data_IF_755427407569
#
_entry.id   IF_755427407569
#
_cell.length_a   1.000
_cell.length_b   1.000
_cell.length_c   1.000
_cell.angle_alpha   90.00
_cell.angle_beta   90.00
_cell.angle_gamma   90.00
#
_symmetry.space_group_name_H-M   'P 1'
#
loop_
_entity.id
_entity.type
_entity.pdbx_description
1 polymer ?
#
# COMPACT_ATOMS: atom_id res chain seq x y z
N UNK A 1 -21.38 -15.80 -37.05
CA UNK A 1 -20.45 -15.81 -35.92
C UNK A 1 -19.81 -14.79 -35.67
N UNK A 2 -20.41 -13.94 -34.68
CA UNK A 2 -20.32 -13.09 -34.10
C UNK A 2 -19.03 -12.86 -33.31
N UNK A 3 -17.29 -12.67 -33.90
CA UNK A 3 -16.33 -12.41 -33.22
C UNK A 3 -16.58 -11.65 -32.28
N UNK A 4 -16.53 -12.02 -31.16
CA UNK A 4 -16.26 -10.70 -30.19
C UNK A 4 -14.47 -10.58 -29.96
N UNK A 5 -14.42 -9.27 -30.70
CA UNK A 5 -13.16 -9.01 -30.18
C UNK A 5 -12.79 -8.50 -28.81
N UNK A 6 -12.70 -9.05 -27.85
CA UNK A 6 -12.53 -8.88 -26.76
C UNK A 6 -11.38 -8.10 -26.55
N UNK A 7 -11.06 -6.64 -26.41
CA UNK A 7 -10.19 -5.74 -26.27
C UNK A 7 -10.04 -6.67 -24.35
N UNK A 8 -8.57 -6.86 -24.65
CA UNK A 8 -7.83 -7.65 -23.36
C UNK A 8 -7.67 -6.42 -22.74
N UNK A 9 -8.35 -5.55 -21.46
CA UNK A 9 -7.86 -4.62 -20.73
C UNK A 9 -7.02 -5.02 -20.19
N UNK A 10 -5.74 -4.00 -20.42
CA UNK A 10 -4.00 -4.81 -19.94
C UNK A 10 -4.34 -4.95 -18.15
N UNK A 11 -4.33 -6.15 -17.77
CA UNK A 11 -4.47 -6.91 -16.68
C UNK A 11 -3.42 -6.55 -15.43
N UNK A 12 -2.21 -5.98 -16.78
CA UNK A 12 -1.36 -5.74 -15.81
C UNK A 12 -0.84 -4.45 -16.79
N UNK A 13 0.80 -3.67 -15.98
CA UNK A 13 1.46 -3.12 -16.67
C UNK A 13 1.92 -3.18 -18.36
N UNK A 14 1.55 -4.18 -18.37
CA UNK A 14 2.30 -4.85 -19.40
C UNK A 14 1.03 -5.83 -20.12
N UNK A 15 1.61 -5.83 -21.28
CA UNK A 15 0.91 -7.21 -22.45
C UNK A 15 0.70 -8.61 -22.01
N UNK A 16 -0.24 -8.72 -21.33
CA UNK A 16 -0.65 -10.34 -21.01
C UNK A 16 -0.08 -11.35 -22.26
N UNK A 17 -0.95 -11.11 -23.43
CA UNK A 17 -0.47 -11.93 -24.66
C UNK A 17 1.29 -12.08 -24.86
N UNK A 18 1.97 -11.02 -24.60
CA UNK A 18 3.49 -11.49 -24.52
C UNK A 18 3.97 -12.23 -23.47
N UNK A 19 3.48 -12.10 -22.42
CA UNK A 19 4.08 -12.73 -21.12
C UNK A 19 4.89 -14.21 -21.20
N UNK A 20 6.38 -14.01 -20.83
CA UNK A 20 7.35 -14.84 -21.38
C UNK A 20 7.62 -15.33 -20.31
N UNK A 21 7.57 -15.02 -18.86
CA UNK A 21 8.45 -16.38 -17.74
C UNK A 21 7.11 -16.43 -16.84
N UNK A 22 7.49 -17.12 -15.62
CA UNK A 22 6.50 -17.08 -14.87
C UNK A 22 6.17 -16.00 -14.13
N UNK A 23 6.74 -15.45 -13.52
CA UNK A 23 5.94 -13.83 -13.19
C UNK A 23 5.06 -13.36 -13.51
N UNK A 24 5.62 -13.24 -15.00
CA UNK A 24 4.44 -12.39 -15.80
C UNK A 24 3.26 -13.28 -15.90
N UNK A 25 3.34 -14.57 -16.01
CA UNK A 25 2.20 -15.05 -16.44
C UNK A 25 1.42 -15.51 -15.28
N UNK A 26 1.76 -15.53 -13.65
CA UNK A 26 1.28 -15.31 -12.43
C UNK A 26 0.35 -14.42 -12.57
N UNK A 27 1.15 -13.29 -12.70
CA UNK A 27 0.35 -11.48 -13.03
C UNK A 27 -0.80 -11.18 -13.67
N UNK A 28 -0.72 -12.24 -14.63
CA UNK A 28 -1.43 -11.89 -16.06
C UNK A 28 -2.91 -13.11 -15.34
N UNK A 29 -2.87 -13.94 -14.95
CA UNK A 29 -3.70 -14.99 -14.38
C UNK A 29 -4.31 -14.62 -12.91
N UNK A 30 -3.98 -13.83 -12.45
CA UNK A 30 -4.02 -13.38 -10.57
C UNK A 30 -4.46 -11.78 -11.14
N UNK A 31 -6.23 -11.28 -11.02
CA UNK A 31 -6.27 -9.96 -11.38
C UNK A 31 -6.19 -9.02 -9.89
N UNK A 32 -5.51 -9.77 -8.90
CA UNK A 32 -5.16 -8.64 -7.59
C UNK A 32 -3.53 -8.77 -8.05
N UNK A 33 -3.03 -9.47 -8.33
CA UNK A 33 -1.46 -9.20 -8.81
C UNK A 33 -1.53 -8.28 -9.87
N UNK A 34 -2.60 -8.46 -10.99
CA UNK A 34 -2.51 -7.63 -12.31
C UNK A 34 -2.66 -5.93 -11.69
N UNK A 35 -3.55 -5.86 -10.72
CA UNK A 35 -3.73 -4.59 -10.26
C UNK A 35 -2.49 -4.29 -9.36
N UNK A 36 -2.14 -5.15 -8.82
CA UNK A 36 -0.54 -4.43 -7.87
C UNK A 36 0.04 -4.12 -8.70
N UNK A 37 0.37 -5.07 -10.03
CA UNK A 37 1.64 -4.16 -10.85
C UNK A 37 0.99 -3.03 -11.75
N UNK A 38 0.27 -2.98 -12.05
CA UNK A 38 -0.71 -1.30 -12.10
C UNK A 38 -0.44 -0.56 -11.33
N UNK A 39 -0.92 -0.53 -9.90
CA UNK A 39 -0.26 0.29 -9.10
C UNK A 39 1.49 0.57 -8.81
N UNK A 40 1.98 -0.19 -9.09
CA UNK A 40 3.19 -0.31 -9.10
C UNK A 40 3.88 0.67 -9.93
N UNK A 41 3.67 0.53 -11.62
CA UNK A 41 4.10 0.73 -12.08
C UNK A 41 3.65 2.19 -12.25
N UNK A 42 2.55 2.75 -12.11
CA UNK A 42 1.89 4.37 -11.71
C UNK A 42 2.87 5.25 -10.62
N UNK A 43 2.96 4.16 -9.64
CA UNK A 43 3.85 4.93 -8.63
C UNK A 43 5.10 5.66 -8.95
N UNK A 44 5.92 4.45 -9.61
CA UNK A 44 6.94 4.69 -10.24
C UNK A 44 7.81 5.37 -11.18
N UNK A 45 6.22 5.57 -12.18
CA UNK A 45 6.07 7.18 -13.13
C UNK A 45 6.23 8.20 -12.55
N UNK A 46 5.06 8.38 -11.79
CA UNK A 46 5.08 9.60 -10.57
C UNK A 46 6.96 9.22 -9.86
N UNK A 47 7.24 8.72 -9.35
CA UNK A 47 8.77 8.85 -8.60
C UNK A 47 9.64 9.36 -10.03
N UNK A 48 9.72 8.77 -11.22
CA UNK A 48 10.57 9.56 -12.17
C UNK A 48 10.15 10.64 -12.38
N UNK A 49 9.34 10.89 -11.99
CA UNK A 49 9.21 12.52 -12.51
C UNK A 49 9.27 13.65 -11.11
N UNK A 50 9.07 13.18 -10.35
CA UNK A 50 9.45 14.04 -9.43
C UNK A 50 10.54 14.04 -8.03
N UNK A 51 11.14 12.93 -8.08
CA UNK A 51 12.27 12.54 -7.39
C UNK A 51 13.12 12.31 -8.02
N UNK A 52 14.95 11.92 -7.54
CA UNK A 52 16.13 11.80 -8.36
C UNK A 52 15.71 9.89 -9.25
N UNK A 53 15.77 10.57 -10.51
CA UNK A 53 15.35 9.43 -11.45
C UNK A 53 16.57 8.14 -11.30
N UNK A 54 17.18 8.75 -11.43
CA UNK A 54 18.53 7.68 -12.00
C UNK A 54 18.59 6.76 -10.50
N UNK A 55 18.33 7.35 -8.93
CA UNK A 55 18.35 6.31 -7.77
C UNK A 55 17.16 5.68 -7.97
N UNK A 56 15.98 6.10 -8.31
CA UNK A 56 14.44 5.21 -8.49
C UNK A 56 14.82 4.34 -9.36
N UNK A 57 15.14 4.82 -10.69
CA UNK A 57 15.87 3.61 -11.61
C UNK A 57 16.37 2.68 -10.98
N UNK A 58 17.79 2.29 -10.52
CA UNK A 58 18.28 1.73 -9.78
C UNK A 58 17.69 0.73 -8.60
N UNK A 59 17.16 1.57 -7.53
CA UNK A 59 16.03 0.61 -7.03
C UNK A 59 15.08 -0.23 -7.47
N UNK A 60 14.70 -0.23 -8.53
CA UNK A 60 13.91 -0.62 -9.40
C UNK A 60 13.99 -1.44 -10.08
N UNK A 61 15.54 -1.63 -10.60
CA UNK A 61 15.93 -2.76 -10.96
C UNK A 61 16.48 -3.61 -9.84
N UNK A 62 16.65 -3.38 -8.80
CA UNK A 62 17.29 -4.75 -7.33
C UNK A 62 15.83 -5.19 -7.34
N UNK A 63 14.83 -4.21 -6.87
CA UNK A 63 13.18 -5.08 -7.36
C UNK A 63 12.75 -5.80 -8.09
N UNK A 64 12.93 -5.70 -9.22
CA UNK A 64 12.85 -6.55 -10.65
C UNK A 64 14.05 -8.14 -10.46
N UNK A 65 14.59 -8.08 -9.44
CA UNK A 65 15.55 -8.94 -9.68
C UNK A 65 15.24 -9.78 -8.47
N UNK A 66 14.23 -9.25 -7.23
CA UNK A 66 13.62 -9.78 -6.45
C UNK A 66 12.42 -10.48 -6.63
N UNK A 67 11.25 -9.73 -7.41
CA UNK A 67 9.89 -10.43 -7.46
C UNK A 67 9.94 -11.52 -8.92
N UNK A 68 11.30 -11.29 -9.24
CA UNK A 68 11.72 -12.21 -10.62
C UNK A 68 12.08 -13.62 -10.41
N UNK A 69 12.56 -13.71 -8.88
CA UNK A 69 13.06 -14.83 -7.81
C UNK A 69 11.41 -15.47 -7.51
N UNK A 70 10.53 -14.52 -7.53
CA UNK A 70 9.14 -15.66 -6.99
C UNK A 70 9.06 -16.86 -7.55
N UNK A 71 8.19 -17.78 -6.96
CA UNK A 71 7.20 -19.06 -7.68
C UNK A 71 5.75 -19.24 -7.03
N UNK A 72 5.35 -18.32 -6.32
CA UNK A 72 3.99 -18.21 -6.43
C UNK A 72 3.44 -16.62 -5.91
N UNK A 73 2.31 -16.56 -6.02
CA UNK A 73 1.58 -15.61 -5.83
C UNK A 73 1.86 -14.50 -4.89
N UNK A 74 1.96 -15.76 -3.37
CA UNK A 74 2.32 -14.83 -1.81
C UNK A 74 3.41 -14.03 -2.34
N UNK A 75 4.16 -14.76 -2.57
CA UNK A 75 6.02 -13.96 -2.69
C UNK A 75 5.75 -13.08 -3.63
N UNK A 76 5.03 -12.92 -4.86
CA UNK A 76 4.64 -11.75 -5.79
C UNK A 76 4.33 -10.59 -5.32
N UNK A 77 2.85 -10.94 -4.32
CA UNK A 77 2.11 -9.61 -3.56
C UNK A 77 2.81 -9.63 -2.47
N UNK A 78 3.45 -9.82 -2.09
CA UNK A 78 4.57 -9.49 -0.79
C UNK A 78 5.66 -8.43 -1.43
N UNK A 79 6.10 -8.72 -2.51
CA UNK A 79 7.08 -7.82 -3.53
C UNK A 79 6.40 -6.80 -3.91
N UNK A 80 5.28 -6.97 -4.38
CA UNK A 80 4.59 -5.73 -4.46
C UNK A 80 4.26 -4.61 -3.62
N UNK A 81 3.33 -4.92 -2.27
CA UNK A 81 3.16 -4.40 -1.16
C UNK A 81 4.29 -3.85 -0.57
N UNK A 82 5.79 -4.08 -0.84
CA UNK A 82 6.65 -3.68 -0.53
C UNK A 82 6.97 -2.44 -0.89
N UNK A 83 7.27 -2.40 -2.76
CA UNK A 83 7.73 -1.51 -3.43
C UNK A 83 6.64 -0.31 -3.18
N UNK A 84 5.63 -0.82 -3.63
CA UNK A 84 4.34 0.26 -3.50
C UNK A 84 4.29 1.02 -2.54
N UNK A 85 4.87 0.48 -1.06
CA UNK A 85 4.96 1.20 0.27
C UNK A 85 5.99 2.28 0.10
N UNK A 86 7.40 1.73 -0.49
CA UNK A 86 8.52 2.39 -0.86
C UNK A 86 8.12 3.72 -2.04
N UNK A 87 7.40 3.18 -2.81
CA UNK A 87 7.19 4.42 -3.80
C UNK A 87 5.68 5.05 -3.61
N UNK A 88 4.90 4.81 -2.22
CA UNK A 88 4.41 6.03 -1.71
C UNK A 88 4.95 6.56 -0.84
N UNK A 89 6.04 6.83 -0.44
CA UNK A 89 6.89 7.47 0.73
C UNK A 89 7.73 8.70 -0.65
N UNK A 90 7.91 8.21 -1.54
CA UNK A 90 8.38 9.68 -2.78
C UNK A 90 8.03 10.33 -2.68
N UNK A 91 8.48 11.72 -3.40
CA UNK A 91 7.46 12.83 -3.84
C UNK A 91 6.27 12.91 -4.39
N UNK A 92 6.97 12.00 -5.73
CA UNK A 92 5.53 11.87 -6.42
C UNK A 92 4.34 11.02 -5.89
N UNK A 93 4.63 9.80 -4.97
CA UNK A 93 3.75 9.10 -4.71
C UNK A 93 3.35 9.71 -3.64
N UNK A 94 3.31 10.83 -2.41
CA UNK A 94 3.31 11.46 -1.76
C UNK A 94 2.01 12.55 -2.33
N UNK A 95 2.30 13.23 -3.23
CA UNK A 95 1.50 14.12 -3.88
C UNK A 95 0.64 13.51 -4.40
N UNK A 96 0.48 12.13 -5.18
CA UNK A 96 -0.97 11.23 -5.25
C UNK A 96 -1.58 10.41 -4.49
N UNK A 97 -1.14 10.31 -3.23
CA UNK A 97 -2.08 10.06 -2.10
C UNK A 97 -2.58 11.04 -1.27
N UNK A 98 -4.06 10.49 -1.01
CA UNK A 98 -4.90 11.22 0.09
C UNK A 98 -4.66 11.17 1.15
N UNK A 99 -4.26 12.12 2.01
CA UNK A 99 -4.01 12.06 3.37
C UNK A 99 -5.19 12.17 3.95
N UNK A 100 -5.28 11.60 5.22
CA UNK A 100 -6.10 11.90 6.32
C UNK A 100 -5.30 12.06 7.86
N UNK A 101 -5.72 12.40 8.80
CA UNK A 101 -5.16 12.39 9.99
C UNK A 101 -6.34 12.32 11.20
N UNK A 102 -5.61 11.74 12.31
CA UNK A 102 -6.55 11.78 13.43
C UNK A 102 -5.89 12.11 14.25
N UNK A 103 -6.33 12.85 15.91
CA UNK A 103 -5.97 13.19 16.85
C UNK A 103 -7.05 12.77 17.94
N UNK A 104 -6.19 12.04 18.96
CA UNK A 104 -6.80 11.61 20.18
C UNK A 104 -6.17 11.88 21.26
N UNK A 105 -6.65 12.90 22.14
CA UNK A 105 -5.84 13.66 22.96
C UNK A 105 -4.87 14.22 22.59
N UNK A 106 -3.48 13.65 23.05
CA UNK A 106 -1.84 14.02 22.59
C UNK A 106 -1.79 12.52 21.16
N UNK A 107 -2.27 11.97 20.87
CA UNK A 107 -1.57 11.19 20.09
C UNK A 107 -2.26 11.40 18.80
N UNK A 108 -1.53 11.08 17.96
CA UNK A 108 -1.34 11.69 16.46
C UNK A 108 -1.35 10.40 15.55
N UNK A 109 -1.59 11.01 14.14
CA UNK A 109 -1.65 9.69 13.33
C UNK A 109 -1.86 10.37 11.94
N UNK A 110 -1.25 9.46 11.00
CA UNK A 110 -1.82 10.15 9.48
C UNK A 110 -1.90 8.75 8.79
N UNK A 111 -2.71 9.28 8.03
CA UNK A 111 -3.79 7.74 6.87
C UNK A 111 -3.20 7.96 5.63
N UNK A 112 -1.90 7.66 4.74
CA UNK A 112 -2.20 8.16 3.28
C UNK A 112 -3.04 7.20 2.54
N UNK A 113 -3.69 7.49 1.56
CA UNK A 113 -4.22 6.39 0.60
C UNK A 113 -4.09 6.46 -1.04
N UNK A 114 -3.13 5.55 -1.58
CA UNK A 114 -3.51 5.75 -3.35
C UNK A 114 -4.03 4.59 -4.01
N UNK A 115 -4.90 4.94 -4.44
CA UNK A 115 -5.86 4.15 -5.47
C UNK A 115 -7.46 4.69 -5.11
N UNK A 116 -8.70 3.41 -5.69
CA UNK A 116 -8.28 2.60 -6.01
C UNK A 116 -7.86 2.22 -7.20
N UNK A 117 -7.13 1.23 -7.38
CA UNK A 117 -6.71 0.51 -8.83
C UNK A 117 -7.14 -1.12 -8.98
N UNK A 118 -7.77 -1.35 -9.80
CA UNK A 118 -8.62 -2.23 -9.79
C UNK A 118 -9.10 -3.44 -8.31
N UNK A 119 -9.69 -2.12 -7.24
CA UNK A 119 -10.23 -2.34 -5.87
C UNK A 119 -9.08 -2.65 -5.70
N UNK A 120 -8.32 -2.30 -5.52
CA UNK A 120 -7.54 -2.60 -4.23
C UNK A 120 -6.96 -0.86 -3.99
N UNK A 121 -6.66 -0.27 -3.03
CA UNK A 121 -6.33 0.41 -2.35
C UNK A 121 -4.86 0.09 -1.50
N UNK A 122 -3.60 0.75 -1.94
CA UNK A 122 -2.63 1.09 -1.68
C UNK A 122 -2.57 2.04 -0.28
N UNK A 123 -1.46 1.43 1.59
CA UNK A 123 -2.56 2.25 2.71
C UNK A 123 -1.01 2.07 3.38
N UNK A 124 -0.31 3.64 3.50
CA UNK A 124 1.03 3.76 4.32
C UNK A 124 0.10 4.46 5.53
N UNK A 125 0.02 4.21 6.97
CA UNK A 125 -0.35 4.51 8.50
C UNK A 125 0.50 4.53 9.23
N UNK A 126 0.76 6.04 9.93
CA UNK A 126 1.64 6.42 10.97
C UNK A 126 0.81 7.04 12.22
N UNK A 127 1.20 6.75 13.07
CA UNK A 127 1.09 6.48 14.65
C UNK A 127 2.07 7.21 15.51
N UNK A 128 2.20 8.49 16.30
CA UNK A 128 2.46 9.24 17.51
C UNK A 128 1.91 9.34 18.56
N UNK A 129 2.67 8.31 19.67
CA UNK A 129 2.09 8.75 21.37
C UNK A 129 3.36 9.69 21.99
N UNK A 130 2.31 10.74 22.64
CA UNK A 130 3.17 11.58 23.42
C UNK A 130 3.21 11.17 24.80
N UNK A 131 4.17 11.12 25.27
CA UNK A 131 3.95 10.88 26.83
C UNK A 131 3.84 11.91 27.66
N UNK A 132 3.79 11.74 29.15
CA UNK A 132 3.73 12.69 30.49
C UNK A 132 5.17 13.85 29.65
N UNK A 133 4.78 15.01 29.21
CA UNK A 133 5.50 16.16 29.49
C UNK A 133 6.57 15.86 28.19
N UNK A 134 6.14 15.08 27.19
CA UNK A 134 7.02 14.50 26.32
C UNK A 134 7.89 15.46 25.59
N UNK A 135 7.93 17.23 25.37
CA UNK A 135 8.67 17.77 25.32
C UNK A 135 10.35 17.63 26.06
N UNK A 136 9.60 17.68 27.42
CA UNK A 136 11.03 17.82 28.47
C UNK A 136 11.91 16.06 28.67
N UNK A 137 10.51 15.12 28.73
CA UNK A 137 11.06 13.75 28.48
C UNK A 137 11.82 13.29 27.60
N UNK A 138 11.48 13.80 26.51
CA UNK A 138 11.72 12.92 24.52
C UNK A 138 10.74 11.52 24.96
N UNK A 139 9.80 11.48 25.90
CA UNK A 139 8.91 10.80 25.46
C UNK A 139 8.11 10.73 24.44
N UNK A 140 8.11 10.57 23.16
CA UNK A 140 7.51 10.54 21.85
C UNK A 140 7.84 8.90 21.20
N UNK A 141 6.91 8.24 20.64
CA UNK A 141 6.69 7.07 20.26
C UNK A 141 6.21 6.90 18.86
N UNK A 142 6.89 6.51 17.62
CA UNK A 142 6.05 6.31 16.55
C UNK A 142 6.34 5.06 16.05
N UNK A 143 5.14 4.70 15.32
CA UNK A 143 5.16 3.43 14.52
C UNK A 143 3.96 3.90 13.05
N UNK A 144 4.95 2.47 12.30
CA UNK A 144 4.15 2.51 11.35
C UNK A 144 3.93 1.09 10.39
N UNK A 145 2.92 1.30 9.54
CA UNK A 145 2.24 0.11 8.81
C UNK A 145 2.07 0.14 7.36
N UNK A 146 2.28 -0.57 6.86
CA UNK A 146 1.47 -0.31 5.28
C UNK A 146 1.05 -1.73 4.35
N UNK A 147 0.68 -1.81 3.50
CA UNK A 147 0.14 -2.76 2.81
C UNK A 147 -0.76 -2.18 1.65
N UNK A 148 -0.94 -3.02 1.05
CA UNK A 148 -2.46 -3.29 0.26
C UNK A 148 -3.60 -3.98 0.42
N UNK A 149 -5.20 -2.94 0.39
CA UNK A 149 -5.89 -3.66 0.73
C UNK A 149 -7.24 -3.84 -0.41
N UNK A 150 -7.72 -4.98 -0.79
CA UNK A 150 -8.68 -5.08 -1.52
C UNK A 150 -9.86 -4.54 -0.53
N UNK A 151 -10.51 -3.70 -1.81
CA UNK A 151 -11.96 -2.95 -0.90
C UNK A 151 -13.12 -4.10 -1.58
N UNK A 152 -14.28 -4.54 -0.42
CA UNK A 152 -15.25 -4.96 -0.62
C UNK A 152 -16.49 -4.26 -0.15
N UNK A 153 -16.98 -2.85 -0.85
CA UNK A 153 -18.47 -2.15 -0.16
C UNK A 153 -17.48 -1.01 0.74
N UNK A 154 -16.47 -0.64 0.15
CA UNK A 154 -15.65 0.32 0.93
C UNK A 154 -15.15 -0.13 1.94
N UNK A 155 -14.67 -1.61 2.24
CA UNK A 155 -14.14 -2.15 3.70
C UNK A 155 -12.67 -3.37 3.04
N UNK A 156 -11.92 -3.35 3.74
CA UNK A 156 -10.10 -3.75 3.25
C UNK A 156 -9.56 -4.37 4.35
N UNK A 157 -8.62 -5.37 4.41
CA UNK A 157 -7.60 -5.32 4.88
C UNK A 157 -6.41 -5.56 4.86
N UNK A 158 -5.57 -4.71 5.38
CA UNK A 158 -3.97 -4.97 5.22
C UNK A 158 -3.22 -5.30 6.27
N UNK A 159 -1.83 -5.06 5.93
CA UNK A 159 -0.99 -5.47 7.05
C UNK A 159 -0.58 -7.51 6.82
N UNK A 160 0.47 -7.92 7.40
CA UNK A 160 0.91 -9.52 7.61
C UNK A 160 -0.56 -9.94 8.46
N UNK A 161 -0.18 -11.43 8.68
CA UNK A 161 -1.03 -12.37 9.07
C UNK A 161 -1.28 -12.00 10.51
N UNK A 162 0.03 -12.02 11.00
CA UNK A 162 -0.02 -12.34 12.30
C UNK A 162 -0.17 -10.14 13.07
N UNK A 163 -0.20 -9.06 12.15
CA UNK A 163 -0.38 -7.96 12.18
C UNK A 163 -1.23 -7.82 11.17
N UNK A 164 -2.50 -6.81 11.68
CA UNK A 164 -3.52 -6.74 10.32
C UNK A 164 -4.51 -5.96 11.16
N UNK A 165 -4.90 -4.66 9.92
CA UNK A 165 -5.98 -4.09 10.45
C UNK A 165 -6.92 -3.82 8.94
N UNK A 166 -8.37 -4.01 9.80
CA UNK A 166 -9.13 -3.19 8.47
C UNK A 166 -9.38 -2.13 8.43
N UNK A 167 -9.28 -1.79 7.33
CA UNK A 167 -9.69 0.23 6.74
C UNK A 167 -11.39 -0.39 5.98
N UNK A 168 -11.77 1.03 6.93
CA UNK A 168 -13.04 1.12 6.58
C UNK A 168 -14.10 3.03 5.56
N UNK A 169 -14.59 2.82 4.92
CA UNK A 169 -14.69 3.69 4.44
C UNK A 169 -15.98 4.47 5.17
N UNK A 170 -15.73 5.80 5.88
CA UNK A 170 -16.98 6.65 6.36
C UNK A 170 -17.25 7.53 5.61
N UNK A 171 -17.82 7.78 4.29
CA UNK A 171 -18.55 8.82 3.28
C UNK A 171 -17.06 9.08 2.54
N UNK A 172 -17.28 9.96 2.33
CA UNK A 172 -16.16 10.84 1.32
C UNK A 172 -14.74 11.25 2.06
N UNK A 173 -15.40 11.30 3.34
CA UNK A 173 -14.01 12.74 3.82
C UNK A 173 -13.66 11.77 5.19
N UNK A 174 -13.81 10.26 5.33
CA UNK A 174 -13.01 9.81 6.65
C UNK A 174 -13.18 8.01 6.26
N UNK A 175 -12.12 7.33 7.28
CA UNK A 175 -12.12 6.15 7.02
C UNK A 175 -11.53 5.93 8.32
N UNK A 176 -12.54 4.85 8.69
CA UNK A 176 -11.82 3.85 10.15
C UNK A 176 -10.87 2.84 9.89
N UNK A 177 -10.16 3.02 10.82
CA UNK A 177 -8.97 1.79 11.02
C UNK A 177 -8.79 1.10 12.04
N UNK A 178 -8.70 -0.40 12.21
CA UNK A 178 -8.76 -1.47 13.74
C UNK A 178 -8.01 -2.42 13.41
N UNK A 179 -6.80 -2.15 14.41
CA UNK A 179 -6.19 -3.41 14.55
C UNK A 179 -7.46 -4.70 14.68
N UNK A 180 -6.78 -5.76 14.15
CA UNK A 180 -7.39 -6.98 14.57
C UNK A 180 -6.96 -7.34 15.92
N UNK A 181 -7.75 -7.76 16.68
CA UNK A 181 -7.82 -8.03 18.50
C UNK A 181 -7.25 -9.22 18.66
N UNK A 182 -7.44 -10.05 17.77
CA UNK A 182 -6.55 -11.77 17.28
C UNK A 182 -4.96 -11.55 17.33
N UNK A 183 -4.81 -10.69 16.47
CA UNK A 183 -3.35 -10.70 16.14
C UNK A 183 -2.23 -9.74 17.82
N UNK A 184 -1.13 -10.06 17.45
CA UNK A 184 0.04 -9.97 18.48
C UNK A 184 0.82 -8.94 17.94
N UNK A 185 0.16 -8.08 17.66
CA UNK A 185 0.78 -6.50 16.80
C UNK A 185 1.88 -5.82 17.89
N UNK A 186 3.31 -6.38 17.69
CA UNK A 186 4.47 -5.93 18.52
C UNK A 186 4.19 -4.23 17.95
N UNK A 187 3.75 -3.14 18.94
CA UNK A 187 3.88 -1.85 18.24
C UNK A 187 4.56 -1.13 19.27
N UNK A 188 5.66 0.39 18.83
CA UNK A 188 6.02 1.07 20.06
C UNK A 188 5.28 1.64 20.79
N UNK A 189 5.60 1.39 22.71
CA UNK A 189 4.78 1.48 23.60
C UNK A 189 3.56 1.71 23.22
N UNK A 190 2.84 2.42 23.95
CA UNK A 190 1.33 3.26 23.62
C UNK A 190 0.85 3.33 22.09
N UNK A 191 1.25 3.56 21.51
CA UNK A 191 0.85 3.49 19.72
C UNK A 191 -0.33 3.10 19.69
N UNK A 192 -0.96 3.80 19.11
CA UNK A 192 -2.57 2.81 18.69
C UNK A 192 -2.64 3.79 17.26
N UNK A 193 -2.54 2.65 16.37
CA UNK A 193 -3.48 2.92 15.18
C UNK A 193 -4.82 2.90 15.10
N UNK A 194 -5.48 2.17 15.75
CA UNK A 194 -6.93 2.59 15.46
C UNK A 194 -7.41 3.75 15.58
N UNK A 195 -9.07 3.79 15.01
CA UNK A 195 -9.16 5.62 15.13
C UNK A 195 -10.22 5.61 13.75
N UNK A 196 -10.54 6.95 13.61
CA UNK A 196 -10.87 7.06 12.43
C UNK A 196 -10.09 8.68 12.01
N UNK A 197 -9.59 8.33 11.26
CA UNK A 197 -9.30 8.82 9.83
C UNK A 197 -10.17 10.24 9.78
N UNK A 198 -9.68 11.09 9.46
CA UNK A 198 -10.32 12.75 8.48
C UNK A 198 -9.29 13.35 7.91
N UNK A 199 -10.37 14.14 6.64
CA UNK A 199 -9.37 15.19 6.07
C UNK A 199 -9.29 16.65 6.91
#
# INVERSE_FOLDING_TARGET
MIAACAAQANAASFDCAKASDTTEKLICADKALGARDTMMAKLYALALKQDDAPRVRDEQRQWLTAVQACRDAGCISAHYDERISQLMDTKGGRAASKVFSRKSGSDEGNLSLYGPVGGLVAVSISAMHYGPNAVQTGAVFADSASGVAQLHNGRGTFGPADCSFTLSRKGDAAWTVKENPKNKCTHAADVVFSGTYRR
#
